data_IF_795169405478
#
_entry.id   IF_795169405478
#
_cell.length_a   1.000
_cell.length_b   1.000
_cell.length_c   1.000
_cell.angle_alpha   90.00
_cell.angle_beta   90.00
_cell.angle_gamma   90.00
#
_symmetry.space_group_name_H-M   'P 1'
#
loop_
_entity.id
_entity.type
_entity.pdbx_description
1 polymer ?
#
# COMPACT_ATOMS: atom_id res chain seq x y z
N UNK A 1 -14.45 -17.00 42.98
CA UNK A 1 -14.26 -15.56 42.40
C UNK A 1 -14.16 -15.69 40.84
N UNK A 2 -14.43 -15.99 39.93
CA UNK A 2 -14.08 -15.32 38.52
C UNK A 2 -14.07 -14.12 38.20
N UNK A 3 -12.82 -13.73 38.08
CA UNK A 3 -12.15 -12.43 37.57
C UNK A 3 -12.70 -12.17 36.47
N UNK A 4 -13.48 -11.80 35.73
CA UNK A 4 -14.03 -11.38 34.41
C UNK A 4 -12.88 -10.75 33.82
N UNK A 5 -12.22 -11.02 32.57
CA UNK A 5 -10.71 -10.99 32.30
C UNK A 5 -11.33 -9.37 31.73
N UNK A 6 -11.16 -8.40 32.46
CA UNK A 6 -10.70 -7.05 31.88
C UNK A 6 -10.50 -6.46 30.53
N UNK A 7 -11.11 -6.12 30.23
CA UNK A 7 -11.11 -5.70 28.49
C UNK A 7 -9.41 -5.56 28.23
N UNK A 8 -8.59 -5.84 27.74
CA UNK A 8 -7.38 -5.73 27.35
C UNK A 8 -7.34 -4.22 26.50
N UNK A 9 -6.91 -2.91 27.30
CA UNK A 9 -7.02 -1.92 26.08
C UNK A 9 -5.60 -1.34 25.49
N UNK A 10 -4.90 -2.83 24.85
CA UNK A 10 -3.99 -2.28 24.40
C UNK A 10 -4.43 -1.38 23.24
N UNK A 11 -2.73 -0.44 22.76
CA UNK A 11 -3.21 0.09 21.52
C UNK A 11 -3.24 -0.56 20.29
N UNK A 12 -4.04 0.09 19.35
CA UNK A 12 -3.81 -0.40 17.44
C UNK A 12 -2.07 -0.40 17.35
N UNK A 13 -2.04 -1.34 17.04
CA UNK A 13 -0.47 -1.95 16.03
C UNK A 13 -0.08 -0.64 15.51
N UNK A 14 1.26 -0.10 15.22
CA UNK A 14 2.09 0.59 14.79
C UNK A 14 2.14 1.82 15.96
N UNK A 15 1.56 2.35 16.85
CA UNK A 15 1.81 3.25 17.91
C UNK A 15 2.50 2.72 19.08
N UNK A 16 3.97 3.00 19.47
CA UNK A 16 4.65 2.89 20.15
C UNK A 16 4.28 3.74 21.50
N UNK A 17 4.74 2.50 22.47
CA UNK A 17 3.98 2.99 23.82
C UNK A 17 4.84 4.22 24.47
N UNK A 18 5.93 3.99 24.55
CA UNK A 18 7.34 4.78 24.86
C UNK A 18 6.96 6.40 24.63
N UNK A 19 6.34 6.97 22.88
CA UNK A 19 5.95 8.16 22.98
C UNK A 19 4.48 8.28 23.16
N UNK A 20 3.80 7.18 23.49
CA UNK A 20 2.31 8.53 24.18
C UNK A 20 2.79 9.06 24.92
N UNK A 21 1.82 10.74 24.78
CA UNK A 21 1.55 11.82 25.63
C UNK A 21 0.25 12.20 26.35
N UNK A 22 -0.04 12.72 27.65
CA UNK A 22 -1.10 13.09 27.83
C UNK A 22 -1.18 14.50 28.48
N UNK A 23 -2.39 14.92 28.22
CA UNK A 23 -2.28 16.34 28.06
C UNK A 23 -3.74 16.08 28.97
N UNK A 24 -3.77 17.30 30.76
CA UNK A 24 -5.25 17.13 31.30
C UNK A 24 -5.34 19.05 30.93
N UNK A 25 -6.42 19.17 30.36
CA UNK A 25 -6.49 20.85 30.44
C UNK A 25 -7.18 21.29 31.49
N UNK A 26 -7.27 22.53 32.08
CA UNK A 26 -8.12 22.90 33.05
C UNK A 26 -9.17 23.02 33.89
N UNK A 27 -9.94 22.62 32.85
CA UNK A 27 -11.30 21.68 32.74
C UNK A 27 -11.69 20.56 32.99
N UNK A 28 -10.45 20.14 33.04
CA UNK A 28 -10.84 18.80 33.68
C UNK A 28 -10.63 17.55 32.66
N UNK A 29 -10.35 17.89 31.28
CA UNK A 29 -10.05 17.25 30.02
C UNK A 29 -9.28 16.58 30.22
N UNK A 30 -9.05 14.83 29.83
CA UNK A 30 -7.85 14.43 29.68
C UNK A 30 -7.73 13.96 27.99
N UNK A 31 -6.42 14.07 27.56
CA UNK A 31 -6.45 13.84 26.14
C UNK A 31 -5.06 13.48 25.93
N UNK A 32 -5.73 11.84 25.83
CA UNK A 32 -3.89 10.93 25.21
C UNK A 32 -3.90 10.70 23.97
N UNK A 33 -2.40 11.02 23.27
CA UNK A 33 -1.88 10.71 22.09
C UNK A 33 -1.16 10.05 22.25
N UNK A 34 -1.57 8.96 20.71
CA UNK A 34 -0.51 7.97 20.69
C UNK A 34 -0.16 8.59 18.92
N UNK A 35 0.84 8.75 18.75
CA UNK A 35 1.45 9.41 17.69
C UNK A 35 1.81 7.84 16.88
N UNK A 36 1.30 7.80 15.36
CA UNK A 36 1.83 6.85 14.70
C UNK A 36 3.09 6.89 14.53
N UNK A 37 3.79 5.62 14.60
CA UNK A 37 4.83 5.09 14.03
C UNK A 37 4.98 4.38 12.34
N UNK A 38 5.33 6.13 11.78
CA UNK A 38 5.54 6.20 10.44
C UNK A 38 6.45 4.78 10.16
N UNK A 39 6.18 3.40 9.75
CA UNK A 39 7.53 2.65 9.31
C UNK A 39 7.58 2.99 7.68
N UNK A 40 8.58 3.41 7.56
CA UNK A 40 9.68 4.42 6.67
C UNK A 40 9.43 3.40 5.47
N UNK A 41 9.20 2.06 5.60
CA UNK A 41 9.25 0.99 4.61
C UNK A 41 7.61 0.98 4.07
N UNK A 42 7.56 2.11 3.56
CA UNK A 42 6.22 1.24 2.02
C UNK A 42 7.31 0.82 1.22
N UNK A 43 6.90 -0.58 1.36
CA UNK A 43 7.33 -1.79 0.52
C UNK A 43 6.87 -1.60 -1.03
N UNK A 44 7.68 -1.01 -1.64
CA UNK A 44 8.12 -0.22 -3.31
C UNK A 44 8.20 -1.63 -3.94
N UNK A 45 6.93 -2.37 -4.03
CA UNK A 45 7.31 -2.88 -5.62
C UNK A 45 7.43 -2.70 -7.16
N UNK A 46 8.85 -2.59 -7.37
CA UNK A 46 9.42 -2.42 -8.83
C UNK A 46 8.69 -3.42 -10.04
N UNK A 47 7.30 -2.40 -10.90
CA UNK A 47 6.65 -3.13 -11.62
C UNK A 47 7.46 -3.18 -12.99
N UNK A 48 8.67 -4.03 -13.66
CA UNK A 48 8.69 -3.79 -14.69
C UNK A 48 8.00 -4.08 -15.92
N UNK A 49 7.99 -3.18 -16.99
CA UNK A 49 7.31 -2.72 -18.16
C UNK A 49 8.72 -3.63 -18.88
N UNK A 50 6.70 -5.11 -19.90
CA UNK A 50 7.72 -5.98 -20.72
C UNK A 50 7.38 -4.61 -22.17
N UNK A 51 7.94 -4.51 -22.68
CA UNK A 51 7.71 -4.10 -23.57
C UNK A 51 7.11 -5.38 -25.22
N UNK A 52 5.94 -5.16 -25.31
CA UNK A 52 4.83 -6.20 -26.04
C UNK A 52 5.32 -6.27 -27.54
N UNK A 53 6.11 -7.34 -27.98
CA UNK A 53 6.15 -7.15 -29.42
C UNK A 53 6.33 -6.31 -30.46
N UNK A 54 7.15 -6.57 -31.48
CA UNK A 54 7.53 -5.28 -32.69
C UNK A 54 6.28 -5.29 -33.59
N UNK A 55 5.66 -4.55 -33.70
CA UNK A 55 4.37 -3.73 -34.59
C UNK A 55 4.74 -4.73 -35.76
N UNK A 56 3.76 -5.31 -36.21
CA UNK A 56 3.62 -6.52 -37.48
C UNK A 56 4.16 -5.43 -38.98
N UNK A 57 4.76 -5.66 -39.47
CA UNK A 57 5.95 -5.16 -40.83
C UNK A 57 4.24 -5.70 -41.41
N UNK A 58 4.19 -3.90 -42.39
CA UNK A 58 3.05 -3.76 -43.07
C UNK A 58 3.49 -4.83 -44.10
N UNK A 59 2.73 -5.77 -44.49
CA UNK A 59 2.66 -6.50 -45.95
C UNK A 59 3.40 -6.20 -46.45
N UNK A 60 4.29 -6.41 -47.46
CA UNK A 60 4.31 -6.24 -48.53
C UNK A 60 3.09 -6.88 -49.38
N UNK A 61 2.64 -6.88 -50.38
CA UNK A 61 2.06 -6.68 -51.39
C UNK A 61 2.49 -6.96 -52.93
N UNK A 62 2.68 -8.12 -52.55
CA UNK A 62 3.17 -9.10 -53.98
C UNK A 62 2.81 -8.88 -55.24
N UNK A 63 2.45 -8.15 -56.52
CA UNK A 63 2.39 -8.15 -57.21
C UNK A 63 2.37 -9.55 -58.18
N UNK A 64 1.64 -10.44 -58.35
CA UNK A 64 0.98 -11.79 -59.37
C UNK A 64 0.83 -11.94 -60.81
N UNK A 65 1.67 -11.35 -61.42
CA UNK A 65 1.19 -11.48 -63.20
C UNK A 65 0.88 -12.32 -63.47
N UNK A 66 0.05 -12.58 -64.69
CA UNK A 66 -0.81 -13.06 -65.99
C UNK A 66 -0.11 -14.59 -66.16
N UNK A 67 -1.43 -15.62 -66.22
CA UNK A 67 -1.00 -16.47 -67.83
C UNK A 67 -2.35 -17.26 -67.68
N UNK A 68 -2.60 -16.87 -69.36
CA UNK A 68 -3.54 -17.99 -69.95
C UNK A 68 -3.71 -19.27 -70.36
N UNK A 69 -4.59 -19.79 -69.73
CA UNK A 69 -4.48 -21.60 -70.76
C UNK A 69 -6.38 -21.72 -71.54
#
# INVERSE_FOLDING_TARGET
MNMDPSPNNSLPEGHDISKIESKLSSDGVLTITAPKVTSENCEYRNIPITQTGQLPKPAVVDEGKDNKT
#
